data_IF_585260295916
#
_entry.id   IF_585260295916
#
_cell.length_a   1.000
_cell.length_b   1.000
_cell.length_c   1.000
_cell.angle_alpha   90.00
_cell.angle_beta   90.00
_cell.angle_gamma   90.00
#
_symmetry.space_group_name_H-M   'P 1'
#
loop_
_entity.id
_entity.type
_entity.pdbx_description
1 polymer ?
#
# COMPACT_ATOMS: atom_id res chain seq x y z
N UNK A 1 30.21 -32.88 21.50
CA UNK A 1 29.67 -31.50 21.04
C UNK A 1 29.43 -30.96 19.99
N UNK A 2 28.04 -30.31 19.45
CA UNK A 2 27.70 -29.85 18.19
C UNK A 2 28.14 -28.34 18.08
N UNK A 3 29.00 -28.17 16.64
CA UNK A 3 29.00 -26.78 16.82
C UNK A 3 28.16 -25.67 16.53
N UNK A 4 27.86 -24.57 17.49
CA UNK A 4 27.31 -23.92 17.84
C UNK A 4 27.13 -22.74 16.69
N UNK A 5 26.19 -23.16 15.65
CA UNK A 5 26.66 -21.80 14.01
C UNK A 5 25.50 -20.77 14.48
N UNK A 6 26.61 -19.87 14.71
CA UNK A 6 25.82 -18.50 15.27
C UNK A 6 25.19 -18.03 14.00
N UNK A 7 24.02 -17.88 13.67
CA UNK A 7 23.41 -17.16 12.98
C UNK A 7 22.93 -15.67 13.34
N UNK A 8 24.04 -14.80 12.44
CA UNK A 8 23.62 -13.47 12.20
C UNK A 8 22.25 -12.97 11.45
N UNK A 9 20.99 -13.16 12.57
CA UNK A 9 20.08 -12.98 12.18
C UNK A 9 19.89 -11.12 11.79
N UNK A 10 20.23 -11.12 10.25
CA UNK A 10 19.89 -9.47 10.28
C UNK A 10 18.12 -9.30 10.14
N UNK A 11 17.95 -8.77 11.28
CA UNK A 11 16.59 -8.37 11.46
C UNK A 11 16.27 -6.93 10.95
N UNK A 12 16.28 -6.56 9.59
CA UNK A 12 15.64 -4.96 9.13
C UNK A 12 14.19 -5.03 9.88
N UNK A 13 14.07 -4.07 10.83
CA UNK A 13 12.40 -3.92 11.18
C UNK A 13 11.78 -2.80 10.40
N UNK A 14 11.28 -3.65 9.80
CA UNK A 14 9.99 -2.72 8.87
C UNK A 14 9.16 -1.74 9.62
N UNK A 15 8.76 -0.30 9.15
CA UNK A 15 7.86 0.15 9.31
C UNK A 15 6.80 -0.24 9.97
N UNK A 16 6.46 -0.89 9.24
CA UNK A 16 4.77 -1.91 9.34
C UNK A 16 4.58 -3.25 10.81
N UNK A 17 6.05 -3.44 10.99
CA UNK A 17 6.13 -3.86 12.29
C UNK A 17 6.54 -3.08 13.38
N UNK A 18 6.96 -1.93 13.63
CA UNK A 18 7.69 -0.90 14.51
C UNK A 18 5.95 -0.22 14.90
N UNK A 19 5.15 -0.48 13.75
CA UNK A 19 3.52 0.39 14.36
C UNK A 19 3.04 -0.93 14.86
N UNK A 20 2.91 -1.93 14.33
CA UNK A 20 2.44 -3.34 14.98
C UNK A 20 2.23 -3.04 16.16
N UNK A 21 3.92 -3.38 16.41
CA UNK A 21 4.39 -3.35 18.47
C UNK A 21 3.97 -1.65 19.33
N UNK A 22 3.85 -0.66 18.64
CA UNK A 22 3.84 0.34 18.75
C UNK A 22 1.83 0.49 18.93
N UNK A 23 1.39 -0.09 18.14
CA UNK A 23 -0.19 -0.36 18.23
C UNK A 23 -0.73 -1.30 19.10
N UNK A 24 0.04 -2.44 19.03
CA UNK A 24 0.09 -3.56 20.07
C UNK A 24 -0.11 -3.46 21.93
N UNK A 25 1.12 -2.80 21.73
CA UNK A 25 1.27 -1.69 22.85
C UNK A 25 0.60 -0.81 23.60
N UNK A 26 -0.15 -0.15 22.90
CA UNK A 26 -1.14 0.33 23.40
C UNK A 26 -2.20 0.13 23.92
N UNK A 27 -2.90 -0.76 23.14
CA UNK A 27 -3.65 -2.02 23.44
C UNK A 27 -3.95 -2.72 24.73
N UNK A 28 -2.06 -3.36 25.13
CA UNK A 28 -1.92 -3.69 26.25
C UNK A 28 -2.02 -2.68 27.68
N UNK A 29 -1.20 -1.75 27.31
CA UNK A 29 -1.01 -1.21 28.51
C UNK A 29 -2.65 0.28 28.41
N UNK A 30 -3.18 -0.03 27.93
CA UNK A 30 -4.64 1.31 28.10
C UNK A 30 -5.82 0.28 27.21
N UNK A 31 -6.96 0.75 28.35
CA UNK A 31 -8.50 0.70 27.87
C UNK A 31 -8.86 0.64 26.77
N UNK A 32 -8.44 0.58 25.66
CA UNK A 32 -8.64 1.27 24.47
C UNK A 32 -10.12 0.96 23.86
N UNK A 33 -10.57 1.87 23.31
CA UNK A 33 -12.06 1.67 23.09
C UNK A 33 -12.22 1.92 21.42
N UNK A 34 -11.40 2.27 20.61
CA UNK A 34 -11.15 2.93 19.28
C UNK A 34 -9.75 3.33 18.81
N UNK A 35 -9.54 2.87 17.79
CA UNK A 35 -8.36 3.76 17.15
C UNK A 35 -8.63 4.86 16.41
N UNK A 36 -7.94 5.95 16.17
CA UNK A 36 -8.00 7.22 14.72
C UNK A 36 -6.39 6.86 14.42
N UNK A 37 -6.12 6.55 13.13
CA UNK A 37 -5.15 6.66 12.66
C UNK A 37 -5.08 7.68 11.30
N UNK A 38 -3.76 8.67 11.39
CA UNK A 38 -4.15 9.39 10.16
C UNK A 38 -2.66 9.57 9.80
N UNK A 39 -2.08 10.19 8.93
CA UNK A 39 -1.02 10.83 8.27
C UNK A 39 -1.14 11.00 6.81
N UNK A 40 -0.48 11.48 6.36
CA UNK A 40 -0.21 11.57 4.40
C UNK A 40 -0.25 10.46 3.85
N UNK A 41 -0.58 10.56 2.72
CA UNK A 41 -0.69 9.05 1.63
C UNK A 41 -0.53 10.52 0.26
N UNK A 42 0.06 9.38 -0.88
CA UNK A 42 0.59 9.68 -1.83
C UNK A 42 -0.38 9.51 -2.93
N UNK A 43 -1.03 9.81 -4.35
CA UNK A 43 -1.99 9.43 -5.15
C UNK A 43 -1.93 8.75 -5.62
N UNK A 44 -2.62 7.35 -6.12
CA UNK A 44 -2.39 6.68 -7.17
C UNK A 44 -3.22 6.57 -8.12
N UNK A 45 -4.18 8.02 -8.72
CA UNK A 45 -4.90 8.10 -9.56
C UNK A 45 -5.51 9.98 -9.31
N UNK A 46 -5.99 10.14 -10.49
CA UNK A 46 -7.07 11.37 -10.70
C UNK A 46 -7.75 11.53 -9.62
N UNK A 47 -8.66 10.70 -9.12
CA UNK A 47 -9.89 10.69 -7.88
C UNK A 47 -9.54 11.70 -6.85
N UNK A 48 -8.01 12.18 -6.54
CA UNK A 48 -8.05 12.69 -4.79
C UNK A 48 -7.06 13.40 -5.70
N UNK A 49 -7.12 14.85 -5.14
CA UNK A 49 -6.00 16.22 -5.74
C UNK A 49 -5.66 16.42 -4.00
N UNK A 50 -3.91 17.17 -4.24
CA UNK A 50 -3.15 17.71 -3.13
C UNK A 50 -4.24 18.20 -2.30
N UNK A 51 -3.83 17.62 -0.76
CA UNK A 51 -4.88 18.09 0.53
C UNK A 51 -6.50 17.89 0.80
N UNK A 52 -6.67 16.70 -0.49
CA UNK A 52 -8.22 15.91 -0.45
C UNK A 52 -7.76 14.86 1.20
N UNK A 53 -8.72 14.76 1.79
CA UNK A 53 -8.69 13.50 2.57
C UNK A 53 -9.33 12.51 2.24
N UNK A 54 -8.19 10.96 2.70
CA UNK A 54 -9.06 9.62 2.02
C UNK A 54 -9.21 9.66 3.19
N UNK A 55 -10.97 8.82 3.34
CA UNK A 55 -11.36 7.62 4.36
C UNK A 55 -11.39 6.60 3.28
N UNK A 56 -10.25 5.70 3.55
CA UNK A 56 -10.33 4.20 2.88
C UNK A 56 -11.45 3.40 3.19
N UNK A 57 -12.73 2.73 2.92
CA UNK A 57 -13.15 1.41 2.89
C UNK A 57 -12.24 0.33 3.14
N UNK A 58 -11.42 0.36 2.42
CA UNK A 58 -10.66 -0.83 2.48
C UNK A 58 -8.66 -0.57 2.58
N UNK A 59 -7.89 -1.23 3.25
CA UNK A 59 -6.85 -0.95 3.24
C UNK A 59 -6.13 -2.61 2.77
N UNK A 60 -5.30 -2.68 1.90
CA UNK A 60 -4.37 -3.58 2.02
C UNK A 60 -2.64 -3.27 1.57
N UNK A 61 -2.07 -4.38 2.74
CA UNK A 61 -0.68 -4.44 2.29
C UNK A 61 -0.05 -4.78 1.02
N UNK A 62 -0.04 -3.84 0.42
CA UNK A 62 0.16 -4.36 -1.15
C UNK A 62 2.13 -4.18 -1.36
N UNK A 63 2.77 -4.11 0.11
CA UNK A 63 4.47 -4.05 -0.61
C UNK A 63 4.80 -5.82 -0.18
N UNK A 64 4.03 -6.64 -0.03
CA UNK A 64 3.56 -8.34 0.44
C UNK A 64 4.76 -8.70 -1.11
N UNK A 65 5.89 -8.97 -1.87
CA UNK A 65 6.19 -9.83 -3.24
C UNK A 65 7.33 -10.88 -2.58
N UNK A 66 6.86 -11.71 -3.61
CA UNK A 66 7.64 -13.12 -3.35
C UNK A 66 7.94 -13.35 -5.24
N UNK A 67 9.51 -13.25 -4.64
CA UNK A 67 10.24 -13.48 -6.08
C UNK A 67 10.16 -15.29 -6.83
N UNK A 68 9.63 -15.50 -7.72
CA UNK A 68 9.56 -16.43 -8.22
C UNK A 68 11.04 -17.08 -9.01
N UNK A 69 11.67 -18.16 -9.04
CA UNK A 69 12.62 -18.64 -9.24
C UNK A 69 12.45 -18.90 -11.11
N UNK A 70 12.78 -18.60 -11.51
CA UNK A 70 12.77 -18.68 -13.21
C UNK A 70 12.83 -20.23 -13.39
N UNK A 71 12.35 -21.02 -13.34
CA UNK A 71 12.14 -22.64 -13.69
C UNK A 71 12.07 -22.46 -15.20
N UNK A 72 13.18 -22.75 -16.05
CA UNK A 72 12.59 -23.15 -17.47
C UNK A 72 11.49 -24.26 -17.76
N UNK A 73 10.61 -23.85 -17.71
CA UNK A 73 9.50 -24.81 -18.03
C UNK A 73 9.70 -25.05 -19.15
N UNK A 74 10.02 -26.75 -19.66
CA UNK A 74 9.86 -27.73 -20.88
C UNK A 74 8.36 -27.35 -21.04
N UNK A 75 8.19 -27.49 -22.20
CA UNK A 75 6.80 -27.47 -22.65
C UNK A 75 5.79 -28.50 -22.37
N UNK A 76 6.62 -30.07 -22.05
CA UNK A 76 5.50 -31.01 -21.60
C UNK A 76 5.66 -30.65 -19.82
N UNK A 77 6.60 -30.09 -19.09
CA UNK A 77 6.83 -29.86 -17.72
C UNK A 77 4.99 -29.09 -17.10
N UNK A 78 4.95 -27.64 -17.91
CA UNK A 78 4.22 -27.14 -17.69
C UNK A 78 2.48 -27.48 -18.45
N UNK A 79 2.18 -28.47 -18.91
CA UNK A 79 0.90 -29.43 -19.22
C UNK A 79 0.70 -30.25 -18.62
N UNK A 80 1.56 -30.66 -17.20
CA UNK A 80 1.51 -32.02 -16.56
C UNK A 80 1.07 -31.29 -15.25
N UNK A 81 1.49 -29.90 -14.61
CA UNK A 81 1.10 -29.26 -13.57
C UNK A 81 -0.20 -28.51 -13.83
N UNK A 82 -0.72 -28.46 -14.80
CA UNK A 82 -1.97 -28.07 -15.61
C UNK A 82 -3.29 -29.46 -15.28
N UNK A 83 -2.65 -30.08 -15.83
CA UNK A 83 -3.23 -31.37 -15.47
C UNK A 83 -4.14 -31.37 -13.98
N UNK A 84 -3.76 -31.62 -13.13
CA UNK A 84 -3.94 -31.53 -11.92
C UNK A 84 -4.37 -30.27 -10.96
N UNK A 85 -4.52 -29.33 -11.35
CA UNK A 85 -4.53 -27.92 -10.87
C UNK A 85 -5.93 -27.34 -11.27
N UNK A 86 -7.00 -28.10 -11.27
CA UNK A 86 -8.44 -27.37 -11.99
C UNK A 86 -8.42 -26.56 -10.83
N UNK A 87 -7.62 -25.75 -9.75
CA UNK A 87 -7.52 -25.02 -8.81
C UNK A 87 -7.56 -23.09 -10.00
N UNK A 88 -8.58 -22.58 -9.86
CA UNK A 88 -8.81 -21.44 -9.86
C UNK A 88 -7.60 -20.78 -11.03
N UNK A 89 -8.15 -20.72 -12.32
CA UNK A 89 -7.77 -18.67 -12.84
C UNK A 89 -7.87 -17.58 -11.70
N UNK A 90 -6.68 -17.66 -10.56
CA UNK A 90 -7.10 -16.70 -10.09
C UNK A 90 -6.30 -15.46 -10.96
N UNK A 91 -7.11 -14.02 -11.07
CA UNK A 91 -6.99 -13.09 -11.59
C UNK A 91 -5.65 -12.80 -10.83
N UNK A 92 -4.08 -13.08 -10.98
CA UNK A 92 -2.86 -12.94 -10.33
C UNK A 92 -2.33 -11.23 -11.51
N UNK A 93 -2.57 -10.36 -11.35
CA UNK A 93 -1.95 -9.48 -12.15
C UNK A 93 -0.35 -9.63 -11.82
N UNK A 94 0.41 -9.15 -12.98
CA UNK A 94 1.69 -9.72 -13.30
C UNK A 94 2.62 -7.68 -13.46
N UNK A 95 2.90 -7.47 -13.00
CA UNK A 95 4.00 -6.61 -13.09
C UNK A 95 4.86 -7.39 -13.73
N UNK A 96 5.44 -6.92 -14.99
CA UNK A 96 6.40 -7.03 -15.78
C UNK A 96 7.15 -5.78 -15.50
N UNK A 97 8.27 -6.01 -14.89
CA UNK A 97 9.41 -4.92 -14.55
C UNK A 97 10.29 -4.45 -16.02
N UNK A 98 9.80 -5.16 -17.33
CA UNK A 98 10.36 -4.86 -18.60
C UNK A 98 9.42 -3.32 -19.06
N UNK A 99 8.81 -3.31 -18.30
CA UNK A 99 7.61 -2.19 -19.07
C UNK A 99 8.07 -0.73 -18.05
N UNK A 100 8.96 -0.82 -16.86
CA UNK A 100 8.79 0.22 -16.44
C UNK A 100 10.67 0.78 -16.00
N UNK A 101 10.97 0.56 -17.30
CA UNK A 101 12.52 0.79 -17.66
C UNK A 101 12.37 2.75 -17.69
N UNK A 102 13.44 3.80 -17.57
CA UNK A 102 14.01 4.60 -18.12
C UNK A 102 15.35 5.04 -17.98
N UNK A 103 15.40 5.79 -19.37
CA UNK A 103 14.52 6.20 -20.33
C UNK A 103 13.84 4.47 -21.35
N UNK A 104 12.93 4.84 -21.57
CA UNK A 104 12.13 4.09 -22.40
C UNK A 104 13.04 3.45 -24.09
N UNK A 105 13.09 1.69 -23.45
CA UNK A 105 13.68 1.05 -24.65
C UNK A 105 14.80 0.24 -24.12
N UNK A 106 14.68 -0.52 -22.98
CA UNK A 106 15.95 -1.71 -22.35
C UNK A 106 15.35 -3.07 -21.97
N UNK A 107 15.90 -3.90 -22.18
CA UNK A 107 15.54 -5.09 -21.83
C UNK A 107 16.35 -4.99 -20.06
N UNK A 108 15.26 -5.55 -19.45
CA UNK A 108 16.02 -5.56 -18.19
C UNK A 108 15.73 -7.46 -17.94
N UNK A 109 16.36 -7.91 -17.25
CA UNK A 109 16.62 -9.25 -16.53
C UNK A 109 15.79 -9.34 -15.64
N UNK A 110 15.11 -8.52 -15.20
CA UNK A 110 14.08 -8.48 -13.98
C UNK A 110 12.54 -9.45 -14.32
N UNK A 111 12.14 -10.05 -13.22
CA UNK A 111 10.85 -11.21 -14.12
C UNK A 111 9.99 -10.41 -13.60
N UNK A 112 8.29 -11.06 -13.49
CA UNK A 112 7.30 -10.82 -13.14
C UNK A 112 6.66 -11.11 -11.07
N UNK A 113 6.43 -9.69 -11.06
CA UNK A 113 5.73 -10.00 -9.84
C UNK A 113 4.42 -10.35 -9.79
N UNK A 114 3.83 -11.07 -8.93
CA UNK A 114 2.52 -11.72 -8.67
C UNK A 114 2.23 -11.29 -7.53
N UNK A 115 0.88 -11.28 -6.99
CA UNK A 115 0.34 -11.02 -5.58
C UNK A 115 -0.55 -11.57 -4.96
N UNK A 116 -1.49 -11.54 -3.90
CA UNK A 116 -2.17 -12.49 -3.44
C UNK A 116 -2.92 -11.67 -2.88
N UNK A 117 -4.30 -11.47 -3.23
CA UNK A 117 -5.47 -10.60 -1.99
C UNK A 117 -5.95 -11.11 -1.04
N UNK A 118 -5.13 -10.37 -0.20
CA UNK A 118 -5.81 -9.83 1.29
C UNK A 118 -7.18 -9.10 1.71
N UNK A 119 -8.07 -9.20 2.57
CA UNK A 119 -9.30 -8.80 2.86
C UNK A 119 -9.07 -8.46 4.09
N UNK A 120 -9.39 -6.63 4.71
CA UNK A 120 -8.63 -6.10 5.41
C UNK A 120 -10.64 -5.93 5.66
N UNK A 121 -11.40 -6.16 6.95
CA UNK A 121 -11.98 -5.11 7.44
C UNK A 121 -12.46 -3.93 7.53
N UNK A 122 -13.06 -3.09 7.27
CA UNK A 122 -13.49 -1.36 8.05
C UNK A 122 -15.30 -1.78 8.67
N UNK A 123 -15.61 -1.00 9.70
CA UNK A 123 -16.28 -0.70 10.33
C UNK A 123 -17.66 0.29 9.36
N UNK A 124 -18.77 -0.10 8.86
CA UNK A 124 -19.21 1.03 8.00
C UNK A 124 -20.49 1.79 9.11
N UNK A 125 -20.10 2.44 9.42
CA UNK A 125 -20.75 3.76 9.90
C UNK A 125 -20.57 5.00 8.72
N UNK A 126 -21.39 5.86 7.88
CA UNK A 126 -21.42 6.82 7.36
C UNK A 126 -20.71 8.15 8.38
N UNK A 127 -19.98 8.75 8.13
CA UNK A 127 -19.71 9.69 8.59
C UNK A 127 -19.99 11.38 8.55
N UNK A 128 -20.19 12.08 9.12
CA UNK A 128 -20.60 13.52 8.52
C UNK A 128 -19.65 14.36 8.06
N UNK A 129 -20.42 15.33 7.19
CA UNK A 129 -19.68 15.87 6.41
C UNK A 129 -18.96 16.84 6.75
N UNK A 130 -18.23 16.92 6.73
CA UNK A 130 -16.86 17.67 7.28
C UNK A 130 -16.48 18.78 6.05
N UNK A 131 -16.91 20.30 6.25
CA UNK A 131 -16.15 21.24 5.48
C UNK A 131 -15.04 21.70 5.60
N UNK A 132 -13.88 21.43 4.58
CA UNK A 132 -12.41 22.03 4.71
C UNK A 132 -12.54 23.38 4.46
N UNK A 133 -11.28 24.32 5.17
CA UNK A 133 -10.90 25.26 4.56
C UNK A 133 -9.71 25.04 3.20
N UNK A 134 -9.98 26.06 2.20
CA UNK A 134 -9.30 26.13 1.15
C UNK A 134 -7.86 26.99 1.83
N UNK A 135 -8.02 27.64 2.32
CA UNK A 135 -7.04 28.52 2.81
C UNK A 135 -6.77 28.22 4.34
N UNK A 136 -5.15 28.81 4.47
CA UNK A 136 -5.13 29.24 5.91
C UNK A 136 -4.36 30.54 5.58
N UNK A 137 -3.98 31.58 6.66
CA UNK A 137 -3.96 32.90 6.65
C UNK A 137 -3.06 32.95 5.98
N UNK A 138 -1.58 32.29 5.51
CA UNK A 138 -0.56 32.86 4.18
C UNK A 138 -1.01 31.74 3.08
N UNK A 139 -1.47 30.82 3.05
CA UNK A 139 -1.54 29.88 1.61
C UNK A 139 -2.67 29.15 1.68
N UNK A 140 -3.00 28.92 -0.13
CA UNK A 140 -4.49 28.45 0.05
C UNK A 140 -4.02 27.36 -1.59
N UNK A 141 -4.88 25.76 -0.85
CA UNK A 141 -4.73 25.16 -2.22
C UNK A 141 -5.32 25.45 -3.33
N UNK A 142 -4.99 25.14 -4.63
CA UNK A 142 -5.59 25.26 -5.51
C UNK A 142 -7.01 25.26 -6.24
N UNK A 143 -7.53 23.72 -5.27
CA UNK A 143 -8.73 23.34 -5.11
C UNK A 143 -9.16 23.49 -3.33
N UNK A 144 -10.15 23.85 -3.19
CA UNK A 144 -11.50 23.07 -1.81
C UNK A 144 -10.97 22.07 -1.20
N UNK A 145 -10.26 21.85 -0.77
CA UNK A 145 -9.67 20.20 -0.63
C UNK A 145 -10.97 19.42 0.28
N UNK A 146 -11.66 18.48 0.28
CA UNK A 146 -12.67 17.51 0.37
C UNK A 146 -12.02 16.12 1.37
N UNK A 147 -12.81 15.61 2.48
CA UNK A 147 -13.25 14.35 2.25
C UNK A 147 -13.84 13.01 1.46
N UNK A 148 -13.13 12.38 1.02
CA UNK A 148 -13.35 11.67 -0.04
C UNK A 148 -13.80 9.84 1.03
N UNK A 149 -14.85 9.58 0.73
CA UNK A 149 -15.46 8.56 1.69
C UNK A 149 -15.27 6.86 0.96
N UNK A 150 -15.04 5.71 0.80
CA UNK A 150 -15.20 4.51 0.49
C UNK A 150 -13.85 4.16 -0.53
N UNK A 151 -12.89 4.74 -0.45
CA UNK A 151 -11.74 4.70 -1.55
C UNK A 151 -11.27 3.35 -0.92
N UNK A 152 -10.02 2.99 -1.97
CA UNK A 152 -8.94 1.36 -1.45
C UNK A 152 -7.64 2.48 -1.31
N UNK A 153 -7.04 2.09 -0.03
CA UNK A 153 -5.81 2.29 0.58
C UNK A 153 -4.88 1.62 0.10
N UNK A 154 -3.71 1.60 0.02
CA UNK A 154 -2.22 0.68 -0.34
C UNK A 154 -1.46 0.54 0.67
N UNK A 155 -0.63 0.10 1.25
CA UNK A 155 0.48 0.50 2.46
C UNK A 155 1.13 -0.90 1.63
N UNK A 156 2.75 -0.37 2.00
CA UNK A 156 4.07 -0.91 1.91
C UNK A 156 5.13 -0.38 2.72
N UNK A 157 5.88 -0.92 3.01
CA UNK A 157 7.25 -0.69 3.96
C UNK A 157 8.21 -0.11 2.87
N UNK A 158 7.73 1.04 1.80
CA UNK A 158 8.33 1.93 0.79
C UNK A 158 7.76 3.29 0.22
N UNK A 159 8.10 4.09 0.45
CA UNK A 159 8.04 5.27 -0.39
C UNK A 159 7.42 5.06 -1.67
N UNK A 160 6.69 4.88 -2.20
CA UNK A 160 5.85 5.10 -3.65
C UNK A 160 6.49 6.20 -4.42
N UNK A 161 7.49 6.46 -5.40
CA UNK A 161 7.98 7.76 -6.30
C UNK A 161 8.22 6.92 -7.66
N UNK A 162 7.36 6.10 -8.47
CA UNK A 162 7.46 5.41 -9.66
C UNK A 162 5.73 5.91 -10.17
N UNK A 163 5.69 6.69 -10.96
CA UNK A 163 4.64 6.99 -12.04
C UNK A 163 3.68 5.82 -12.69
N UNK A 164 4.49 4.85 -12.98
CA UNK A 164 3.94 3.53 -13.74
C UNK A 164 3.80 2.39 -12.54
N UNK A 165 4.39 2.36 -11.67
CA UNK A 165 4.20 1.76 -10.31
C UNK A 165 2.64 1.68 -9.61
N UNK A 166 2.61 3.30 -9.26
CA UNK A 166 1.08 4.07 -8.97
C UNK A 166 -0.17 3.61 -10.25
N UNK A 167 0.55 3.87 -11.57
CA UNK A 167 -0.88 2.91 -12.25
C UNK A 167 -1.23 1.72 -11.99
N UNK A 168 -0.10 0.86 -12.11
CA UNK A 168 -0.37 -0.74 -11.69
C UNK A 168 -0.86 -0.56 -10.58
N UNK A 169 -0.81 -0.24 -9.83
CA UNK A 169 -1.76 -0.69 -8.10
C UNK A 169 -2.99 0.04 -8.17
N UNK A 170 -3.45 1.23 -9.00
CA UNK A 170 -4.62 1.47 -9.17
C UNK A 170 -5.49 0.82 -10.73
N UNK A 171 -4.55 0.58 -11.30
CA UNK A 171 -5.29 -0.54 -12.48
C UNK A 171 -5.71 -2.05 -11.66
N UNK A 172 -4.75 -2.42 -10.91
CA UNK A 172 -5.14 -4.22 -10.38
C UNK A 172 -5.94 -3.98 -8.92
N UNK A 173 -5.94 -2.95 -8.40
CA UNK A 173 -6.66 -3.43 -6.85
C UNK A 173 -7.72 -1.94 -6.98
N UNK A 174 -7.37 -1.20 -7.63
CA UNK A 174 -8.37 0.64 -7.70
C UNK A 174 -7.98 0.70 -6.54
N UNK A 175 -6.71 1.20 -5.74
CA UNK A 175 -6.43 1.94 -4.39
C UNK A 175 -5.85 3.24 -5.01
N UNK A 176 -6.35 3.72 -4.50
CA UNK A 176 -6.69 5.72 -4.63
C UNK A 176 -5.82 6.34 -3.87
N UNK A 177 -5.42 5.90 -2.79
CA UNK A 177 -4.08 6.19 -1.61
C UNK A 177 -3.49 5.65 -1.50
N UNK A 178 -1.61 5.68 -1.49
CA UNK A 178 -0.86 4.82 -0.80
C UNK A 178 0.32 5.66 0.20
N UNK A 179 0.07 4.67 1.03
CA UNK A 179 1.10 5.12 2.41
C UNK A 179 2.13 3.79 2.89
N UNK A 180 2.40 3.91 4.18
CA UNK A 180 3.47 2.91 4.71
C UNK A 180 3.16 2.55 5.61
N UNK A 181 1.69 2.80 6.58
CA UNK A 181 1.17 2.18 7.45
C UNK A 181 -0.38 1.67 7.82
N UNK A 182 -1.20 2.09 7.13
CA UNK A 182 -2.09 1.84 7.49
C UNK A 182 -2.87 0.55 7.65
N UNK A 183 -2.02 -0.27 6.34
CA UNK A 183 -2.59 -1.98 6.90
C UNK A 183 -1.81 -2.46 8.03
N UNK A 184 -1.05 -1.98 8.48
CA UNK A 184 -0.07 -2.76 9.62
C UNK A 184 -0.86 -2.09 10.68
N UNK A 185 -1.60 -0.65 11.25
CA UNK A 185 -2.82 -0.41 12.51
C UNK A 185 -3.43 -1.36 11.85
N UNK A 186 -4.46 -1.08 11.21
CA UNK A 186 -6.07 -2.32 10.42
C UNK A 186 -5.43 -3.10 10.85
N UNK A 187 -4.68 -4.52 10.39
CA UNK A 187 -4.48 -5.48 11.03
C UNK A 187 -4.02 -5.63 12.43
N UNK A 188 -3.51 -4.98 13.16
CA UNK A 188 -3.47 -5.04 14.19
C UNK A 188 -4.47 -4.96 15.33
N UNK A 189 -5.31 -3.90 14.83
CA UNK A 189 -6.60 -3.73 15.53
C UNK A 189 -7.62 -4.72 14.83
N UNK A 190 -7.63 -5.63 13.99
CA UNK A 190 -8.66 -6.54 13.63
C UNK A 190 -8.77 -7.65 14.75
N UNK A 191 -7.29 -8.25 15.24
CA UNK A 191 -7.01 -9.41 16.12
C UNK A 191 -7.95 -9.29 17.38
N UNK A 192 -7.68 -8.01 18.11
CA UNK A 192 -8.48 -7.63 19.33
C UNK A 192 -9.92 -7.02 19.27
N UNK A 193 -10.48 -7.01 17.96
CA UNK A 193 -11.46 -6.84 18.16
C UNK A 193 -11.68 -5.07 17.83
N UNK A 194 -10.72 -4.31 18.15
CA UNK A 194 -10.83 -3.07 18.11
C UNK A 194 -10.85 -2.25 16.98
N UNK A 195 -12.07 -1.48 17.34
CA UNK A 195 -12.77 0.08 16.30
C UNK A 195 -11.35 0.62 15.78
N UNK A 196 -11.31 0.90 14.41
CA UNK A 196 -10.35 1.72 13.64
C UNK A 196 -10.71 2.68 12.45
N UNK A 197 -10.57 3.71 12.15
CA UNK A 197 -11.00 4.21 11.31
C UNK A 197 -9.10 5.32 11.03
N UNK A 198 -9.16 5.18 9.47
CA UNK A 198 -8.19 6.15 8.96
C UNK A 198 -8.40 6.82 8.06
N UNK A 199 -7.48 8.07 8.14
CA UNK A 199 -7.32 9.57 7.42
C UNK A 199 -6.49 10.01 7.00
N UNK A 200 -6.32 9.58 5.40
CA UNK A 200 -5.08 10.15 4.58
C UNK A 200 -5.16 11.27 4.10
N UNK A 201 -4.20 12.30 4.20
CA UNK A 201 -4.03 13.16 3.82
C UNK A 201 -3.10 13.49 2.31
N UNK A 202 -3.82 13.95 1.27
CA UNK A 202 -3.20 13.96 0.19
C UNK A 202 -1.75 14.48 -0.12
N UNK A 203 -0.77 14.19 -0.49
CA UNK A 203 0.54 14.84 0.20
C UNK A 203 1.68 14.91 -1.35
N UNK A 204 1.40 14.33 -2.42
CA UNK A 204 1.80 14.62 -3.54
C UNK A 204 1.37 13.69 -4.79
N UNK A 205 1.98 14.28 -5.86
CA UNK A 205 1.34 14.02 -7.20
C UNK A 205 1.59 13.32 -8.42
N UNK A 206 0.62 12.76 -8.93
CA UNK A 206 0.41 11.66 -10.22
C UNK A 206 2.04 11.58 -11.09
N UNK A 207 2.60 13.12 -10.91
CA UNK A 207 3.79 13.50 -12.03
C UNK A 207 4.95 13.24 -11.73
N UNK A 208 5.50 12.73 -12.05
CA UNK A 208 7.46 12.15 -12.12
C UNK A 208 7.99 13.17 -12.88
N UNK A 209 7.61 14.73 -12.44
CA UNK A 209 8.29 15.31 -12.94
C UNK A 209 8.72 16.28 -12.12
N UNK A 210 9.73 15.45 -10.98
CA UNK A 210 10.48 16.45 -9.90
C UNK A 210 12.15 16.94 -10.70
N UNK A 211 11.31 17.86 -11.81
CA UNK A 211 12.37 18.63 -11.73
C UNK A 211 12.17 19.92 -11.58
N UNK A 212 12.47 20.82 -10.16
CA UNK A 212 12.68 21.72 -9.55
C UNK A 212 12.08 21.70 -8.49
N UNK A 213 10.90 21.52 -8.23
CA UNK A 213 9.99 22.43 -6.46
C UNK A 213 9.72 21.20 -5.36
N UNK A 214 11.13 21.25 -5.11
CA UNK A 214 11.27 21.30 -3.35
C UNK A 214 12.44 22.44 -3.20
N UNK A 215 11.80 23.72 -3.01
CA UNK A 215 12.12 24.58 -2.09
C UNK A 215 11.60 25.28 -1.58
N UNK A 216 11.74 26.18 0.18
CA UNK A 216 10.62 26.66 0.78
C UNK A 216 9.32 26.53 1.05
#
# INVERSE_FOLDING_TARGET
MAPSHMGLSLTTTSLAFQLNVTVQTLIDVFTVTGIVHYGTAGSSNDSMSFGDVSVPKLVAYTGAWTWKQTQTCSMIACILIVAEIQITKRVSAELRFEEYNIPNGGENLLGSLKFRNEELYSVGKPMEEVKLERCNNTFCLPTTPKVVYGLKGSSADMFLDNAEYRKFLFREFGVSTVDEESAAVVMTTTSPGIPVIVFRGVSDWLEGNQHGRQQA
#
